data_IF_626091647319
#
_entry.id   IF_626091647319
#
_cell.length_a   1.000
_cell.length_b   1.000
_cell.length_c   1.000
_cell.angle_alpha   90.00
_cell.angle_beta   90.00
_cell.angle_gamma   90.00
#
_symmetry.space_group_name_H-M   'P 1'
#
loop_
_entity.id
_entity.type
_entity.pdbx_description
1 polymer ?
#
# COMPACT_ATOMS: atom_id res chain seq x y z
N UNK A 1 10.84 3.45 -39.56
CA UNK A 1 9.08 2.85 -39.42
C UNK A 1 9.13 2.20 -38.27
N UNK A 2 10.21 0.86 -38.00
CA UNK A 2 10.38 0.15 -36.92
C UNK A 2 11.18 0.75 -35.51
N UNK A 3 11.62 1.41 -36.02
CA UNK A 3 12.39 2.69 -34.58
C UNK A 3 11.44 3.73 -33.83
N UNK A 4 10.40 4.34 -34.87
CA UNK A 4 9.52 4.81 -33.98
C UNK A 4 8.42 4.16 -33.73
N UNK A 5 7.82 3.13 -34.00
CA UNK A 5 7.08 2.09 -33.16
C UNK A 5 7.34 1.62 -31.98
N UNK A 6 8.77 1.16 -31.98
CA UNK A 6 9.66 0.58 -30.65
C UNK A 6 9.79 2.07 -29.46
N UNK A 7 9.82 3.03 -30.30
CA UNK A 7 9.73 4.38 -29.07
C UNK A 7 8.41 4.65 -28.67
N UNK A 8 7.58 4.30 -29.79
CA UNK A 8 6.14 4.73 -28.95
C UNK A 8 5.15 3.53 -27.80
N UNK A 9 6.00 2.50 -28.20
CA UNK A 9 5.63 1.11 -27.27
C UNK A 9 5.99 1.65 -25.81
N UNK A 10 7.24 1.83 -25.83
CA UNK A 10 7.94 2.67 -24.61
C UNK A 10 7.77 3.64 -23.86
N UNK A 11 7.05 4.55 -24.20
CA UNK A 11 6.39 5.99 -23.91
C UNK A 11 5.05 5.33 -23.29
N UNK A 12 4.31 4.18 -24.15
CA UNK A 12 2.81 4.48 -23.70
C UNK A 12 2.95 3.05 -22.32
N UNK A 13 4.05 2.59 -21.86
CA UNK A 13 4.31 1.87 -20.87
C UNK A 13 4.83 2.39 -19.31
N UNK A 14 4.86 3.67 -19.60
CA UNK A 14 5.52 4.56 -18.41
C UNK A 14 4.12 5.14 -18.02
N UNK A 15 2.45 5.12 -18.28
CA UNK A 15 1.49 5.95 -18.09
C UNK A 15 0.96 4.45 -17.46
N UNK A 16 1.49 3.85 -16.69
CA UNK A 16 0.58 2.23 -16.14
C UNK A 16 0.97 2.99 -14.33
N UNK A 17 -0.14 3.07 -14.13
CA UNK A 17 -0.45 3.41 -12.43
C UNK A 17 -0.87 2.07 -11.98
N UNK A 18 -0.06 1.40 -11.00
CA UNK A 18 -0.46 0.31 -10.53
C UNK A 18 -1.94 1.27 -9.39
N UNK A 19 -2.58 0.42 -8.85
CA UNK A 19 -3.92 0.72 -7.85
C UNK A 19 -3.19 1.01 -6.25
N UNK A 20 -3.38 1.73 -5.97
CA UNK A 20 -2.62 2.21 -4.55
C UNK A 20 -3.74 1.10 -3.51
N UNK A 21 -2.65 1.32 -2.53
CA UNK A 21 -3.93 0.52 -0.91
C UNK A 21 -4.44 1.39 -0.42
N UNK A 22 -4.56 2.48 -0.50
CA UNK A 22 -6.13 3.32 -0.61
C UNK A 22 -7.71 3.25 -0.89
N UNK A 23 -7.25 2.86 -2.28
CA UNK A 23 -8.22 2.45 -3.37
C UNK A 23 -8.76 1.25 -2.91
N UNK A 24 -7.90 0.15 -2.73
CA UNK A 24 -8.06 -1.25 -2.27
C UNK A 24 -9.08 -0.90 -0.84
N UNK A 25 -8.55 -0.26 0.13
CA UNK A 25 -8.95 -0.14 1.51
C UNK A 25 -10.64 0.64 1.29
N UNK A 26 -10.28 1.26 0.57
CA UNK A 26 -11.61 2.37 0.64
C UNK A 26 -12.87 1.27 -0.67
N UNK A 27 -12.33 0.70 -1.38
CA UNK A 27 -13.34 -0.29 -1.89
C UNK A 27 -13.29 -1.48 -0.83
N UNK A 28 -13.09 -2.07 -0.02
CA UNK A 28 -13.60 -3.38 0.58
C UNK A 28 -13.99 -2.94 2.01
N UNK A 29 -13.80 -1.44 2.08
CA UNK A 29 -14.85 -1.14 3.29
C UNK A 29 -16.18 -0.50 3.07
N UNK A 30 -15.99 0.00 1.83
CA UNK A 30 -17.37 0.25 1.34
C UNK A 30 -18.66 -0.70 1.17
N UNK A 31 -18.22 -2.13 0.90
CA UNK A 31 -18.63 -3.15 0.48
C UNK A 31 -19.84 -3.82 1.25
N UNK A 32 -19.82 -3.43 2.43
CA UNK A 32 -20.76 -4.03 3.06
C UNK A 32 -22.00 -2.78 3.48
N UNK A 33 -21.83 -1.81 3.39
CA UNK A 33 -22.65 -0.22 3.04
C UNK A 33 -23.59 -0.84 2.04
N UNK A 34 -22.66 -1.18 0.54
CA UNK A 34 -23.41 -1.08 -0.42
C UNK A 34 -24.07 -2.21 -0.31
N UNK A 35 -24.15 -3.76 -0.15
CA UNK A 35 -24.69 -4.98 0.41
C UNK A 35 -25.59 -4.78 1.21
N UNK A 36 -26.16 -3.34 2.30
CA UNK A 36 -27.04 -3.47 2.99
C UNK A 36 -28.01 -2.71 2.31
N UNK A 37 -27.94 -2.10 1.14
CA UNK A 37 -28.58 -1.50 0.19
C UNK A 37 -29.71 -2.18 -0.41
N UNK A 38 -30.76 -1.50 -0.31
CA UNK A 38 -31.99 -2.60 -1.06
C UNK A 38 -31.98 -2.45 -2.50
N UNK A 39 -31.40 -1.42 -2.97
CA UNK A 39 -30.88 -0.91 -4.49
C UNK A 39 -30.53 -2.40 -5.35
N UNK A 40 -30.64 -2.66 -6.93
CA UNK A 40 -29.80 -3.92 -7.49
C UNK A 40 -28.88 -3.15 -7.63
N UNK A 41 -28.26 -2.25 -8.19
CA UNK A 41 -27.41 -1.36 -9.34
C UNK A 41 -26.19 -1.09 -7.56
N UNK A 42 -26.38 -1.25 -6.32
CA UNK A 42 -25.67 -1.21 -5.23
C UNK A 42 -25.56 -2.44 -5.17
N UNK A 43 -25.95 -3.78 -4.81
CA UNK A 43 -26.01 -4.78 -4.77
C UNK A 43 -25.08 -5.32 -5.95
N UNK A 44 -25.49 -5.18 -7.46
CA UNK A 44 -24.53 -5.67 -8.35
C UNK A 44 -22.79 -4.97 -8.23
N UNK A 45 -22.66 -3.29 -7.71
CA UNK A 45 -21.41 -3.19 -6.96
C UNK A 45 -20.76 -3.89 -6.19
N UNK A 46 -21.54 -4.16 -4.89
CA UNK A 46 -20.67 -4.93 -4.00
C UNK A 46 -20.60 -6.46 -4.58
N UNK A 47 -20.85 -6.81 -5.49
CA UNK A 47 -20.74 -8.23 -6.22
C UNK A 47 -19.39 -8.19 -7.16
N UNK A 48 -19.46 -7.22 -7.72
CA UNK A 48 -18.21 -6.69 -8.87
C UNK A 48 -17.36 -6.61 -8.29
N UNK A 49 -17.60 -5.51 -7.18
CA UNK A 49 -15.89 -5.36 -6.01
C UNK A 49 -15.38 -6.18 -5.48
N UNK A 50 -16.20 -7.08 -4.63
CA UNK A 50 -15.88 -8.47 -4.43
C UNK A 50 -14.89 -9.61 -5.37
N UNK A 51 -15.70 -9.82 -6.54
CA UNK A 51 -14.75 -10.17 -7.36
C UNK A 51 -14.00 -9.45 -8.03
N UNK A 52 -13.50 -8.45 -8.11
CA UNK A 52 -12.36 -7.34 -8.50
C UNK A 52 -11.20 -7.55 -7.24
N UNK A 53 -11.23 -7.34 -5.83
CA UNK A 53 -10.78 -7.72 -4.61
C UNK A 53 -10.32 -8.87 -4.43
N UNK A 54 -11.23 -10.13 -4.97
CA UNK A 54 -10.59 -11.46 -4.90
C UNK A 54 -9.76 -12.01 -5.71
N UNK A 55 -9.91 -11.34 -7.33
CA UNK A 55 -9.10 -11.29 -8.01
C UNK A 55 -7.95 -10.86 -8.37
N UNK A 56 -7.67 -9.99 -7.23
CA UNK A 56 -6.40 -8.76 -7.29
C UNK A 56 -5.89 -9.70 -6.25
N UNK A 57 -6.54 -10.44 -5.66
CA UNK A 57 -5.71 -11.02 -4.38
C UNK A 57 -5.07 -12.47 -4.60
N UNK A 58 -6.07 -12.87 -5.60
CA UNK A 58 -5.05 -14.03 -5.92
C UNK A 58 -4.05 -14.04 -7.37
N UNK A 59 -4.40 -13.42 -7.87
CA UNK A 59 -3.58 -12.47 -9.06
C UNK A 59 -1.72 -12.35 -7.69
N UNK A 60 -1.82 -11.18 -6.87
CA UNK A 60 -1.15 -11.45 -6.12
C UNK A 60 -0.28 -12.25 -5.18
N UNK A 61 -0.95 -13.26 -5.12
CA UNK A 61 -0.50 -14.10 -4.29
C UNK A 61 -0.11 -15.77 -5.26
N UNK A 62 -0.68 -15.67 -5.96
CA UNK A 62 0.07 -16.31 -7.02
C UNK A 62 1.35 -16.12 -7.65
N UNK A 63 1.05 -14.27 -7.83
CA UNK A 63 2.64 -14.03 -8.31
C UNK A 63 3.75 -14.11 -6.70
N UNK A 64 3.31 -13.93 -5.71
CA UNK A 64 4.55 -13.72 -4.85
C UNK A 64 4.25 -15.83 -4.48
N UNK A 65 3.72 -16.50 -4.48
CA UNK A 65 4.17 -18.12 -4.65
C UNK A 65 5.32 -18.36 -5.41
N UNK A 66 4.68 -18.09 -6.68
CA UNK A 66 5.66 -18.23 -8.04
C UNK A 66 7.29 -17.67 -7.97
N UNK A 67 7.19 -16.26 -7.61
CA UNK A 67 8.42 -15.36 -7.13
C UNK A 67 9.05 -16.12 -5.71
N UNK A 68 8.15 -16.99 -4.81
CA UNK A 68 9.35 -17.57 -3.76
C UNK A 68 10.05 -19.06 -4.64
N UNK A 69 9.16 -19.71 -4.94
CA UNK A 69 9.29 -21.03 -5.44
C UNK A 69 10.32 -20.74 -6.16
N UNK A 70 10.73 -19.69 -7.46
CA UNK A 70 11.80 -19.14 -8.12
C UNK A 70 13.31 -18.99 -7.29
N UNK A 71 13.03 -18.23 -5.96
CA UNK A 71 13.75 -18.19 -4.87
C UNK A 71 14.26 -18.90 -4.33
N UNK A 72 13.56 -19.77 -3.94
CA UNK A 72 13.91 -20.83 -2.86
C UNK A 72 14.49 -21.97 -3.54
N UNK A 73 14.29 -22.37 -5.06
CA UNK A 73 15.28 -23.07 -6.71
C UNK A 73 16.61 -22.03 -6.12
N UNK A 74 16.82 -21.20 -5.91
CA UNK A 74 18.46 -20.32 -5.85
C UNK A 74 18.42 -20.22 -4.38
N UNK A 75 17.93 -21.38 -3.81
CA UNK A 75 18.54 -20.82 -1.84
C UNK A 75 18.33 -19.93 -1.43
N UNK A 76 17.53 -19.04 -1.59
CA UNK A 76 16.97 -17.63 -0.79
C UNK A 76 15.42 -17.32 -1.28
N UNK A 77 14.62 -18.21 -0.11
CA UNK A 77 13.60 -18.05 -0.44
C UNK A 77 12.83 -16.53 0.05
N UNK A 78 11.64 -16.07 -0.35
CA UNK A 78 11.37 -14.47 -0.09
C UNK A 78 10.76 -14.75 1.25
N UNK A 79 9.98 -15.78 1.76
CA UNK A 79 9.09 -16.08 2.67
C UNK A 79 9.20 -17.61 2.87
N UNK A 80 9.01 -17.78 4.02
CA UNK A 80 8.77 -19.33 4.51
C UNK A 80 7.56 -19.59 4.83
N UNK A 81 6.55 -20.56 4.08
CA UNK A 81 4.99 -21.01 4.18
C UNK A 81 5.29 -21.65 5.20
N UNK A 82 4.58 -22.45 6.28
CA UNK A 82 4.45 -23.39 7.22
C UNK A 82 3.72 -24.62 5.98
N UNK A 83 4.11 -26.00 6.71
CA UNK A 83 3.50 -26.74 5.51
C UNK A 83 2.17 -27.25 5.62
N UNK A 84 1.12 -27.33 4.51
CA UNK A 84 0.06 -27.19 4.85
C UNK A 84 -0.91 -26.02 4.50
N UNK A 85 0.07 -24.77 4.63
CA UNK A 85 -0.47 -23.82 4.32
C UNK A 85 -0.28 -23.12 2.85
N UNK A 86 -1.47 -23.05 2.48
CA UNK A 86 -1.47 -21.85 1.44
C UNK A 86 -1.77 -20.14 1.35
N UNK A 87 -1.05 -19.38 0.40
CA UNK A 87 -1.40 -18.03 -0.03
C UNK A 87 -2.36 -17.94 -0.68
N UNK A 88 -3.87 -18.15 -0.38
CA UNK A 88 -4.71 -17.53 -1.29
C UNK A 88 -5.89 -16.60 -1.47
N UNK A 89 -6.90 -16.11 -1.74
CA UNK A 89 -7.25 -14.42 -1.98
C UNK A 89 -7.43 -14.59 -0.74
N UNK A 90 -8.43 -15.04 0.29
CA UNK A 90 -8.41 -15.17 1.93
C UNK A 90 -7.59 -14.47 2.88
N UNK A 91 -6.76 -15.50 2.42
CA UNK A 91 -5.69 -15.60 3.26
C UNK A 91 -4.83 -13.86 3.14
N UNK A 92 -4.71 -13.72 1.72
CA UNK A 92 -3.56 -12.82 1.37
C UNK A 92 -4.64 -11.40 1.58
N UNK A 93 -6.00 -10.89 1.46
CA UNK A 93 -6.45 -9.87 1.88
C UNK A 93 -6.58 -9.73 3.43
N UNK A 94 -6.78 -10.31 4.14
CA UNK A 94 -6.70 -10.69 5.64
C UNK A 94 -5.28 -9.92 5.75
N UNK A 95 -4.11 -10.85 5.48
CA UNK A 95 -2.65 -10.42 5.31
C UNK A 95 -2.98 -8.52 4.93
N UNK A 96 -3.47 -8.08 3.54
CA UNK A 96 -3.12 -6.73 3.42
C UNK A 96 -3.86 -6.19 4.38
N UNK A 97 -5.50 -6.31 4.62
CA UNK A 97 -5.42 -5.37 6.12
C UNK A 97 -5.44 -4.84 7.39
N UNK A 98 -4.36 -6.25 7.51
CA UNK A 98 -3.84 -6.11 8.72
C UNK A 98 -2.51 -5.58 8.69
N UNK A 99 -1.63 -5.98 7.37
CA UNK A 99 -0.46 -4.73 7.34
C UNK A 99 -0.80 -3.18 7.36
N UNK A 100 -1.92 -3.01 6.45
CA UNK A 100 -2.51 -1.38 6.33
C UNK A 100 -2.55 -0.92 7.70
N UNK A 101 -2.83 -1.66 8.79
CA UNK A 101 -3.38 -0.97 10.09
C UNK A 101 -2.32 -0.73 10.91
N UNK A 102 -1.10 -1.56 10.75
CA UNK A 102 0.18 -2.01 11.36
C UNK A 102 0.74 -1.04 10.89
N UNK A 103 1.04 -0.66 9.70
CA UNK A 103 2.36 0.42 9.35
C UNK A 103 1.87 1.27 9.99
N UNK A 104 2.89 1.97 10.64
CA UNK A 104 3.10 3.25 12.11
C UNK A 104 3.97 4.32 10.95
N UNK A 105 3.52 4.37 9.85
CA UNK A 105 3.86 5.54 8.88
C UNK A 105 2.66 6.71 8.56
N UNK A 106 3.02 7.93 8.35
CA UNK A 106 1.98 8.92 8.29
C UNK A 106 1.44 8.53 7.50
N UNK A 107 -0.02 8.40 7.51
CA UNK A 107 -1.44 7.84 6.63
C UNK A 107 -1.30 8.38 5.09
N UNK A 108 -0.31 9.40 4.58
CA UNK A 108 0.03 10.68 3.07
C UNK A 108 1.01 9.23 2.86
N UNK A 109 1.83 8.83 3.46
CA UNK A 109 3.06 7.63 2.56
C UNK A 109 2.47 6.36 2.88
N UNK A 110 1.39 5.80 3.69
CA UNK A 110 1.26 4.58 3.53
C UNK A 110 0.31 4.33 2.87
N UNK A 111 -0.60 5.86 2.39
CA UNK A 111 -1.97 5.30 0.81
C UNK A 111 -1.03 5.55 -0.19
N UNK A 112 -0.01 6.05 -0.08
CA UNK A 112 0.53 5.59 -1.71
C UNK A 112 1.64 4.38 -1.90
N UNK A 113 1.39 3.48 -1.19
CA UNK A 113 1.76 2.06 -1.47
C UNK A 113 0.78 1.26 -2.59
N UNK A 114 1.80 0.80 -3.39
CA UNK A 114 0.80 -0.31 -4.54
C UNK A 114 0.22 -1.68 -3.09
N UNK A 115 -0.86 -1.91 -3.53
CA UNK A 115 -1.33 -3.37 -2.95
C UNK A 115 -0.71 -4.07 -2.78
N UNK A 116 0.13 -4.52 -4.10
CA UNK A 116 1.25 -5.69 -4.02
C UNK A 116 2.49 -5.28 -2.86
N UNK A 117 3.03 -4.33 -2.98
CA UNK A 117 3.82 -3.60 -1.85
C UNK A 117 3.58 -3.78 -0.43
N UNK A 118 2.34 -3.49 0.09
CA UNK A 118 1.19 -4.05 1.09
C UNK A 118 1.42 -5.30 1.68
N UNK A 119 0.70 -5.66 0.39
CA UNK A 119 0.88 -7.31 0.75
C UNK A 119 2.21 -8.11 0.76
N UNK A 120 3.30 -7.60 -0.02
CA UNK A 120 4.73 -8.18 0.20
C UNK A 120 5.05 -8.19 1.68
N UNK A 121 4.90 -6.69 1.97
CA UNK A 121 5.51 -6.53 3.51
C UNK A 121 4.94 -7.74 4.44
N UNK A 122 3.47 -7.45 4.37
CA UNK A 122 2.65 -8.28 5.05
C UNK A 122 3.03 -10.04 5.20
N UNK A 123 2.92 -10.26 4.01
CA UNK A 123 3.66 -11.39 3.42
C UNK A 123 4.93 -12.19 4.39
N UNK A 124 6.44 -11.46 4.12
CA UNK A 124 7.67 -11.70 4.87
C UNK A 124 7.01 -11.24 6.53
N UNK A 125 6.36 -10.28 6.93
CA UNK A 125 6.10 -10.15 7.95
C UNK A 125 5.51 -11.57 9.10
N UNK A 126 4.58 -12.42 8.23
CA UNK A 126 3.68 -13.10 8.63
C UNK A 126 4.43 -14.61 8.64
N UNK A 127 5.13 -14.75 7.27
CA UNK A 127 6.19 -15.80 7.15
C UNK A 127 7.31 -15.74 7.45
N UNK A 128 8.35 -14.84 8.29
CA UNK A 128 9.47 -15.11 7.86
C UNK A 128 10.58 -16.79 8.15
N UNK A 129 11.51 -16.59 7.21
CA UNK A 129 12.30 -17.16 6.66
C UNK A 129 13.41 -17.69 8.78
N UNK A 130 13.64 -18.40 8.75
CA UNK A 130 14.62 -18.96 10.15
C UNK A 130 15.86 -18.07 9.69
N UNK A 131 16.90 -17.89 8.74
CA UNK A 131 17.97 -17.39 8.29
C UNK A 131 18.02 -15.73 8.19
N UNK A 132 15.98 -15.52 8.17
CA UNK A 132 15.90 -14.04 7.71
C UNK A 132 15.51 -12.62 9.02
N UNK A 133 15.55 -14.06 9.99
CA UNK A 133 15.12 -13.28 11.33
C UNK A 133 15.81 -12.03 12.09
N UNK A 134 17.33 -12.11 11.67
CA UNK A 134 18.07 -10.97 12.05
C UNK A 134 18.33 -10.08 10.95
N UNK A 135 17.58 -9.91 9.91
CA UNK A 135 17.79 -9.03 8.74
C UNK A 135 16.28 -8.56 8.53
N UNK A 136 15.10 -8.66 8.66
CA UNK A 136 13.51 -8.27 9.08
C UNK A 136 13.59 -7.27 10.25
N UNK A 137 14.50 -7.23 11.17
CA UNK A 137 14.40 -6.45 12.02
C UNK A 137 15.15 -4.79 11.55
N UNK A 138 15.39 -5.22 10.18
CA UNK A 138 16.73 -4.23 10.20
C UNK A 138 15.57 -3.42 8.41
N UNK A 139 14.96 -4.34 7.52
CA UNK A 139 14.16 -3.86 6.86
C UNK A 139 13.00 -2.99 7.34
N UNK A 140 12.36 -3.25 8.12
CA UNK A 140 11.15 -2.80 9.12
C UNK A 140 11.60 -1.20 9.72
N UNK A 141 12.80 -1.47 9.74
CA UNK A 141 13.42 0.11 9.85
C UNK A 141 13.37 0.78 9.27
N UNK A 142 14.38 0.38 7.93
CA UNK A 142 14.63 1.01 6.50
C UNK A 142 13.53 1.49 5.86
N UNK A 143 12.59 0.97 5.78
CA UNK A 143 11.34 1.78 5.61
C UNK A 143 10.49 3.04 6.64
N UNK A 144 11.03 2.68 8.07
CA UNK A 144 10.37 3.71 8.55
C UNK A 144 11.37 5.09 8.43
N UNK A 145 12.40 4.90 7.94
CA UNK A 145 13.93 6.02 8.35
C UNK A 145 13.76 6.82 6.97
N UNK A 146 13.66 6.11 5.80
CA UNK A 146 13.24 7.17 4.60
C UNK A 146 12.69 8.33 4.47
N UNK A 147 11.31 8.72 5.57
CA UNK A 147 10.71 9.95 5.49
C UNK A 147 11.13 10.93 6.22
N UNK A 148 12.40 10.95 6.28
CA UNK A 148 13.15 12.11 7.05
C UNK A 148 14.28 13.01 6.08
N UNK A 149 13.04 13.31 5.16
CA UNK A 149 13.64 14.55 4.35
C UNK A 149 12.72 15.79 5.13
N UNK A 150 13.62 15.81 6.28
CA UNK A 150 13.28 17.82 6.10
C UNK A 150 12.61 18.46 5.20
N UNK A 151 11.32 19.03 4.52
CA UNK A 151 11.15 20.12 3.94
C UNK A 151 11.80 21.30 4.53
N UNK A 152 13.21 21.73 3.98
CA UNK A 152 13.60 23.18 4.18
C UNK A 152 12.90 24.18 3.32
N UNK A 153 11.82 25.07 4.76
CA UNK A 153 11.03 25.80 4.67
C UNK A 153 11.28 27.18 3.59
N UNK A 154 10.80 27.31 2.54
CA UNK A 154 11.13 28.51 2.15
C UNK A 154 10.81 29.73 3.09
N UNK A 155 11.99 30.79 3.29
CA UNK A 155 11.89 31.95 4.05
C UNK A 155 10.99 32.99 4.12
N UNK A 156 10.25 32.90 2.61
CA UNK A 156 9.41 33.37 2.21
C UNK A 156 7.47 33.26 2.95
N UNK A 157 7.48 31.92 3.42
CA UNK A 157 6.37 31.44 4.24
C UNK A 157 6.58 31.46 5.85
N UNK A 158 7.68 31.69 6.24
CA UNK A 158 8.17 32.29 7.50
C UNK A 158 7.68 33.67 7.94
N UNK A 159 7.68 34.55 6.71
CA UNK A 159 6.72 35.64 7.53
C UNK A 159 5.71 36.31 7.45
N UNK A 160 4.56 35.05 6.53
CA UNK A 160 3.47 35.37 7.39
C UNK A 160 2.75 34.77 8.39
N UNK A 161 3.85 33.90 8.83
CA UNK A 161 3.23 33.32 10.10
C UNK A 161 3.22 34.22 11.30
N UNK A 162 4.55 34.93 11.08
CA UNK A 162 4.79 35.58 12.61
C UNK A 162 3.81 37.23 11.60
N UNK A 163 3.23 37.66 10.96
CA UNK A 163 2.53 38.73 10.88
C UNK A 163 1.10 38.43 11.33
N UNK A 164 0.50 36.73 11.07
CA UNK A 164 -0.79 36.55 11.89
C UNK A 164 -0.77 36.43 13.31
N UNK A 165 0.65 36.28 13.72
CA UNK A 165 0.15 35.84 15.53
C UNK A 165 0.39 37.49 16.08
N UNK A 166 0.49 38.32 15.40
CA UNK A 166 0.77 39.75 15.92
C UNK A 166 -0.77 40.51 16.21
N UNK A 167 -1.68 39.77 14.94
CA UNK A 167 -2.91 40.08 15.46
C UNK A 167 -3.92 39.55 16.37
N UNK A 168 -3.37 38.62 16.68
CA UNK A 168 -4.35 37.89 17.70
C UNK A 168 -3.73 38.32 19.09
N UNK A 169 -3.50 38.81 19.38
CA UNK A 169 -2.57 39.21 20.56
C UNK A 169 -3.83 40.96 20.90
N UNK A 170 -3.80 41.76 19.94
CA UNK A 170 -4.57 42.91 20.35
C UNK A 170 -5.92 42.79 20.90
N UNK A 171 -6.73 41.64 20.02
CA UNK A 171 -7.63 41.40 20.30
C UNK A 171 -8.09 40.96 21.98
N UNK A 172 -7.81 40.28 22.60
CA UNK A 172 -7.69 39.46 23.71
C UNK A 172 -7.12 40.97 25.33
N UNK A 173 -6.99 42.16 24.62
CA UNK A 173 -6.62 43.23 25.49
C UNK A 173 -7.96 44.20 25.87
N UNK A 174 -9.47 44.01 25.27
CA UNK A 174 -10.57 44.83 25.38
C UNK A 174 -11.71 43.93 25.96
N UNK A 175 -10.95 43.00 26.56
CA UNK A 175 -12.40 42.47 27.58
C UNK A 175 -12.25 42.30 28.81
#
# INVERSE_FOLDING_TARGET
MRRLIFSFIVVCSCNVQADTIDNYINISSNIPQMEMKADQQSQAWARSARNVLTITSESIAETLTQANDLAKNQGKPLFCLPGGASLDAAELDTIIQQTYKDISSQQSDKNRMTVSQVAWLGVIKKYPCQQQQNTISNLVQQVQQNTTTTPVMNPVQQSAINQMQHMGTILNAQK
#
